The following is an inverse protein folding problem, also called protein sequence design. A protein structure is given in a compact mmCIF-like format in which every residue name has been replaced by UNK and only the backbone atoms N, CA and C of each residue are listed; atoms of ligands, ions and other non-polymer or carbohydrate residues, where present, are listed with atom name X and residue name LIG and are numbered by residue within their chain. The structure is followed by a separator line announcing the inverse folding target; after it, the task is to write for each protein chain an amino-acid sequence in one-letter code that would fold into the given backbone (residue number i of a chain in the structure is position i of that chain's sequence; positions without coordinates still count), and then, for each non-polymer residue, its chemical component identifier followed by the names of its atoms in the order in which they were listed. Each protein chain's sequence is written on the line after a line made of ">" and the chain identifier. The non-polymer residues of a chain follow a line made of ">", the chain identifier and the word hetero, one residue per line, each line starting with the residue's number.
data_IF_180634459863
#
_entry.id   IF_180634459863
#
_cell.length_a   1.000
_cell.length_b   1.000
_cell.length_c   1.000
_cell.angle_alpha   90.00
_cell.angle_beta   90.00
_cell.angle_gamma   90.00
#
_symmetry.space_group_name_H-M   'P 1'
#
loop_
_entity.id
_entity.type
_entity.pdbx_description
1 polymer ?
#
# COMPACT_ATOMS: atom_id res chain seq x y z
N UNK A 1 0.11 0.59 -27.81
CA UNK A 1 0.29 1.13 -26.82
C UNK A 1 -0.71 0.52 -25.80
N UNK A 2 -0.18 0.34 -24.45
CA UNK A 2 -1.27 0.32 -23.63
C UNK A 2 -1.93 1.78 -23.34
N UNK A 3 -3.99 1.47 -23.16
CA UNK A 3 -4.31 2.55 -23.47
C UNK A 3 -4.83 2.85 -21.81
N UNK A 4 -4.65 3.92 -20.84
CA UNK A 4 -4.80 4.46 -20.12
C UNK A 4 -5.99 3.90 -18.77
N UNK A 5 -6.78 2.73 -20.00
CA UNK A 5 -7.89 1.78 -18.83
C UNK A 5 -7.50 0.88 -18.79
N UNK A 6 -6.18 0.43 -19.33
CA UNK A 6 -5.10 -0.90 -19.93
C UNK A 6 -4.08 -0.48 -18.55
N UNK A 7 -3.90 0.13 -18.11
CA UNK A 7 -2.73 0.38 -17.45
C UNK A 7 -3.14 0.64 -15.74
N UNK A 8 -4.33 1.01 -15.80
CA UNK A 8 -5.39 1.36 -14.65
C UNK A 8 -6.11 -0.32 -14.29
N UNK A 9 -6.17 -0.76 -15.22
CA UNK A 9 -6.38 -2.95 -15.10
C UNK A 9 -5.44 -3.50 -14.67
N UNK A 10 -4.27 -3.28 -14.59
CA UNK A 10 -3.00 -4.09 -14.62
C UNK A 10 -2.73 -3.21 -13.06
N UNK A 11 -2.58 -2.27 -12.45
CA UNK A 11 -2.55 -1.39 -11.25
C UNK A 11 -3.06 -2.24 -10.51
N UNK A 12 -4.52 -2.17 -10.58
CA UNK A 12 -5.20 -2.70 -9.83
C UNK A 12 -5.23 -4.53 -9.57
N UNK A 13 -4.86 -4.91 -10.44
CA UNK A 13 -4.99 -6.35 -10.19
C UNK A 13 -3.30 -6.96 -9.59
N UNK A 14 -2.46 -5.81 -9.73
CA UNK A 14 -1.00 -6.06 -9.16
C UNK A 14 -1.28 -5.92 -7.73
N UNK A 15 -2.19 -4.61 -7.07
CA UNK A 15 -2.38 -4.28 -5.49
C UNK A 15 -3.38 -5.04 -5.17
N UNK A 16 -4.20 -5.71 -6.27
CA UNK A 16 -5.62 -6.88 -5.47
C UNK A 16 -4.55 -7.91 -4.64
N UNK A 17 -3.68 -8.15 -5.99
CA UNK A 17 -2.86 -9.34 -5.42
C UNK A 17 -1.24 -9.62 -4.80
N UNK A 18 -0.84 -8.33 -4.67
CA UNK A 18 0.16 -8.13 -3.79
C UNK A 18 -0.13 -8.63 -2.09
N UNK A 19 0.90 -9.35 -2.05
CA UNK A 19 0.90 -9.52 -0.04
C UNK A 19 1.01 -8.42 0.58
N UNK A 20 0.83 -7.67 1.80
CA UNK A 20 1.18 -6.54 2.31
C UNK A 20 2.57 -7.11 2.56
N UNK A 21 3.88 -6.05 2.90
CA UNK A 21 4.93 -6.18 2.87
C UNK A 21 4.69 -7.28 4.63
N UNK A 22 5.58 -8.19 4.96
CA UNK A 22 5.64 -8.66 6.09
C UNK A 22 6.92 -7.85 6.92
N UNK A 23 5.98 -7.03 7.85
CA UNK A 23 6.13 -6.24 8.71
C UNK A 23 7.83 -6.27 8.72
N UNK A 24 8.71 -5.95 8.12
CA UNK A 24 10.29 -6.18 8.69
C UNK A 24 10.65 -5.05 9.88
N UNK A 25 11.18 -5.53 11.13
CA UNK A 25 11.33 -4.60 11.93
C UNK A 25 12.30 -3.56 11.64
N UNK A 26 12.68 -2.57 12.13
CA UNK A 26 13.44 -1.18 12.05
C UNK A 26 15.03 -1.74 11.84
N UNK A 27 15.39 -2.40 12.94
CA UNK A 27 16.84 -3.57 12.91
C UNK A 27 17.34 -4.07 11.48
N UNK A 28 15.72 -4.73 11.08
CA UNK A 28 16.19 -5.42 9.68
C UNK A 28 16.67 -4.79 8.02
N UNK A 29 16.82 -2.96 8.88
CA UNK A 29 16.56 -2.44 7.49
C UNK A 29 18.24 -2.45 7.14
N UNK A 30 18.59 -1.80 5.89
CA UNK A 30 19.82 -1.54 5.84
C UNK A 30 20.57 -0.55 6.63
N UNK A 31 21.54 0.00 6.71
CA UNK A 31 21.96 1.20 7.58
C UNK A 31 21.74 2.38 6.52
N UNK A 32 21.46 2.23 5.02
CA UNK A 32 20.94 3.47 5.09
C UNK A 32 20.19 3.95 4.83
N UNK A 33 18.72 2.93 5.07
CA UNK A 33 17.40 3.35 5.31
C UNK A 33 17.23 3.73 6.77
N UNK A 34 18.18 2.88 7.71
CA UNK A 34 18.15 3.37 8.79
C UNK A 34 18.32 4.51 9.56
N UNK A 35 19.65 5.49 8.55
CA UNK A 35 20.05 6.54 8.45
C UNK A 35 19.03 7.72 8.21
N UNK A 36 18.28 7.64 7.19
CA UNK A 36 17.23 8.37 6.71
C UNK A 36 16.54 8.89 7.81
N UNK A 37 15.84 7.13 8.47
CA UNK A 37 14.82 7.53 8.94
C UNK A 37 15.27 8.11 10.16
N UNK A 38 16.53 8.24 10.96
CA UNK A 38 17.01 8.46 12.49
C UNK A 38 17.05 10.07 12.09
N UNK A 39 17.36 10.72 10.66
CA UNK A 39 16.95 11.99 10.43
C UNK A 39 15.71 12.56 10.02
N UNK A 40 14.61 11.91 10.02
CA UNK A 40 13.21 12.57 10.32
C UNK A 40 12.99 12.12 11.57
N UNK A 41 13.07 10.80 12.33
CA UNK A 41 12.93 11.03 13.59
C UNK A 41 13.46 11.77 14.98
N UNK A 42 14.34 12.18 13.87
CA UNK A 42 15.58 13.42 15.56
C UNK A 42 14.24 14.65 14.79
N UNK A 43 14.25 14.68 13.60
CA UNK A 43 13.37 16.56 13.44
C UNK A 43 11.81 16.29 13.53
N UNK A 44 11.51 15.24 14.07
CA UNK A 44 10.34 14.99 14.75
C UNK A 44 10.04 14.52 16.40
N UNK A 45 11.23 14.54 16.67
CA UNK A 45 11.38 14.06 18.25
C UNK A 45 11.21 13.17 18.59
N UNK A 46 11.02 11.96 17.85
CA UNK A 46 10.75 10.55 18.39
C UNK A 46 11.28 9.66 17.93
N UNK A 47 11.60 8.12 18.28
CA UNK A 47 12.88 7.32 18.29
C UNK A 47 12.32 6.39 16.66
N UNK A 48 13.35 6.48 16.00
CA UNK A 48 13.20 5.80 14.74
C UNK A 48 12.60 5.04 14.55
N UNK A 49 12.35 4.22 15.61
CA UNK A 49 11.84 2.88 15.88
C UNK A 49 10.54 3.09 15.69
N UNK A 50 9.45 4.20 16.59
CA UNK A 50 8.34 4.51 16.67
C UNK A 50 7.80 5.06 15.44
N UNK A 51 8.89 6.34 14.52
CA UNK A 51 8.29 6.63 13.37
C UNK A 51 8.33 5.73 12.27
N UNK A 52 9.08 4.85 11.96
CA UNK A 52 9.07 3.92 10.92
C UNK A 52 7.88 3.01 11.34
N UNK A 53 7.53 1.91 12.61
CA UNK A 53 6.06 1.64 12.99
C UNK A 53 4.76 2.35 12.78
N UNK A 54 4.82 3.58 12.81
CA UNK A 54 3.62 4.46 12.45
C UNK A 54 3.57 4.91 10.96
N UNK A 55 4.54 5.05 10.71
CA UNK A 55 4.64 4.76 8.58
C UNK A 55 4.17 3.12 8.05
N UNK A 56 4.65 2.49 8.40
CA UNK A 56 4.38 1.02 8.06
C UNK A 56 2.65 0.75 8.56
N UNK A 57 2.41 1.20 9.91
CA UNK A 57 0.94 1.18 10.23
C UNK A 57 0.30 2.18 8.70
N UNK A 58 0.39 3.14 8.90
CA UNK A 58 -0.06 4.29 8.01
C UNK A 58 0.07 3.67 6.15
N UNK A 59 0.92 3.26 6.00
CA UNK A 59 1.14 2.52 4.88
C UNK A 59 0.21 1.28 4.47
N UNK A 60 0.14 0.39 5.39
CA UNK A 60 -0.77 -0.60 5.75
C UNK A 60 -2.18 -0.66 5.56
N UNK A 61 -3.06 1.01 6.13
CA UNK A 61 -4.02 1.03 6.47
C UNK A 61 -4.30 1.91 4.69
N UNK A 62 -3.36 2.51 3.96
CA UNK A 62 -4.31 3.03 2.49
C UNK A 62 -3.88 1.93 1.75
N UNK A 63 -2.53 0.86 1.76
CA UNK A 63 -3.07 -0.14 1.00
C UNK A 63 -4.29 -1.01 1.08
N UNK A 64 -4.77 -1.25 2.70
CA UNK A 64 -6.16 -1.88 2.35
C UNK A 64 -7.68 -1.32 2.18
N UNK A 65 -7.34 -0.05 2.13
CA UNK A 65 -8.30 0.89 1.80
C UNK A 65 -8.39 0.88 0.25
N UNK A 66 -7.19 0.96 -0.28
CA UNK A 66 -7.13 0.84 -1.53
C UNK A 66 -7.44 -0.40 -2.70
N UNK A 67 -7.11 -1.56 -1.97
CA UNK A 67 -7.84 -3.11 -2.10
C UNK A 67 -9.46 -2.82 -1.97
N UNK A 68 -10.13 -2.08 -0.95
CA UNK A 68 -11.12 -2.47 -0.11
C UNK A 68 -12.20 -1.59 -1.46
N UNK A 69 -11.74 -0.59 -1.90
CA UNK A 69 -12.06 0.52 -3.12
C UNK A 69 -11.84 -0.15 -4.52
N UNK A 70 -11.14 -1.21 -4.99
CA UNK A 70 -10.86 -1.97 -5.92
C UNK A 70 -12.03 -3.46 -6.04
N UNK A 71 -12.05 -3.61 -4.78
CA UNK A 71 -13.13 -5.00 -4.46
C UNK A 71 -14.39 -4.30 -4.82
N UNK A 72 -14.64 -3.48 -4.35
CA UNK A 72 -15.98 -2.60 -4.18
C UNK A 72 -16.05 -2.05 -5.83
N UNK A 73 -15.36 -1.88 -6.69
CA UNK A 73 -15.68 -1.18 -8.05
C UNK A 73 -15.60 -2.48 -8.62
N UNK A 74 -15.17 -3.90 -8.82
CA UNK A 74 -15.74 -5.35 -9.33
C UNK A 74 -16.80 -5.88 -8.84
N UNK A 75 -16.58 -5.85 -7.41
CA UNK A 75 -18.08 -5.99 -7.27
C UNK A 75 -19.49 -5.48 -8.07
N UNK A 76 -19.39 -4.34 -8.09
CA UNK A 76 -20.52 -3.54 -8.76
C UNK A 76 -20.37 -3.64 -10.08
N UNK A 77 -19.41 -3.78 -10.91
CA UNK A 77 -19.08 -4.12 -12.41
C UNK A 77 -20.00 -5.65 -12.84
N UNK A 78 -19.37 -6.76 -11.70
CA UNK A 78 -20.00 -8.03 -11.87
C UNK A 78 -21.64 -7.50 -12.03
N UNK A 79 -22.58 -6.85 -10.41
CA UNK A 79 -23.26 -7.22 -10.48
C UNK A 79 -24.34 -6.08 -11.56
N UNK A 80 -23.65 -5.33 -12.32
CA UNK A 80 -24.25 -4.63 -13.43
C UNK A 80 -24.26 -5.76 -14.97
N UNK A 81 -23.19 -6.54 -14.95
CA UNK A 81 -23.19 -7.57 -15.81
C UNK A 81 -24.23 -8.47 -15.77
N UNK A 82 -24.55 -8.86 -14.53
CA UNK A 82 -25.69 -9.83 -13.94
C UNK A 82 -27.05 -9.50 -13.99
N UNK A 83 -27.13 -8.15 -14.30
CA UNK A 83 -27.93 -7.39 -14.45
C UNK A 83 -28.60 -7.23 -15.57
N UNK A 84 -27.69 -7.01 -16.87
CA UNK A 84 -27.82 -7.33 -17.81
C UNK A 84 -28.32 -8.44 -18.88
N UNK A 85 -27.89 -9.96 -18.05
CA UNK A 85 -28.68 -11.14 -18.46
C UNK A 85 -29.85 -11.36 -18.19
#
# INVERSE_FOLDING_TARGET
>A
MPTANHARAIANAVLANTAPDATRPYSALTWGEQVVIRGEADREGVTPEALYAAQIAAMTEHQTAERSRIASAHAITAAIRDARR
#
